data_IF_816863056795
#
_entry.id   IF_816863056795
#
_cell.length_a   1.000
_cell.length_b   1.000
_cell.length_c   1.000
_cell.angle_alpha   90.00
_cell.angle_beta   90.00
_cell.angle_gamma   90.00
#
_symmetry.space_group_name_H-M   'P 1'
#
loop_
_entity.id
_entity.type
_entity.pdbx_description
1 polymer ?
#
# COMPACT_ATOMS: atom_id res chain seq x y z
N UNK A 1 -19.50 22.26 -16.53
CA UNK A 1 -18.66 22.19 -15.89
C UNK A 1 -17.42 22.86 -17.17
N UNK A 2 -17.11 23.70 -17.17
CA UNK A 2 -16.10 24.97 -17.82
C UNK A 2 -15.01 24.35 -17.17
N UNK A 3 -13.73 23.96 -17.75
CA UNK A 3 -13.08 23.37 -17.13
C UNK A 3 -11.93 24.93 -17.29
N UNK A 4 -11.74 25.23 -16.37
CA UNK A 4 -10.84 26.61 -16.88
C UNK A 4 -9.58 25.97 -17.24
N UNK A 5 -9.14 26.84 -18.20
CA UNK A 5 -7.79 26.58 -19.33
C UNK A 5 -6.55 26.57 -18.00
N UNK A 6 -5.76 25.32 -18.45
CA UNK A 6 -4.65 25.26 -17.60
C UNK A 6 -3.89 26.27 -17.74
N UNK A 7 -2.55 27.13 -16.40
CA UNK A 7 -1.80 28.06 -17.06
C UNK A 7 -0.83 27.88 -17.98
N UNK A 8 -0.57 28.31 -19.48
CA UNK A 8 0.67 27.70 -20.57
C UNK A 8 1.75 27.64 -19.51
N UNK A 9 2.16 26.38 -19.26
CA UNK A 9 3.54 25.86 -18.56
C UNK A 9 4.60 26.69 -19.02
N UNK A 10 4.19 27.12 -20.07
CA UNK A 10 5.32 28.25 -20.93
C UNK A 10 5.90 29.47 -20.32
N UNK A 11 4.77 29.53 -20.34
CA UNK A 11 4.95 31.74 -20.00
C UNK A 11 5.29 31.45 -18.47
N UNK A 12 5.12 30.66 -17.77
CA UNK A 12 4.80 30.43 -16.25
C UNK A 12 6.73 30.08 -16.13
N UNK A 13 7.07 29.45 -16.51
CA UNK A 13 8.79 29.15 -16.50
C UNK A 13 9.37 30.27 -17.16
N UNK A 14 9.10 31.28 -18.00
CA UNK A 14 9.34 31.85 -18.34
C UNK A 14 9.53 33.44 -17.45
N UNK A 15 8.22 33.51 -17.03
CA UNK A 15 7.65 34.54 -15.70
C UNK A 15 9.02 34.07 -14.74
N UNK A 16 9.39 32.71 -14.12
CA UNK A 16 10.22 32.32 -12.97
C UNK A 16 11.46 32.42 -13.58
N UNK A 17 11.77 31.97 -14.47
CA UNK A 17 13.41 32.77 -14.61
C UNK A 17 13.39 34.24 -15.09
N UNK A 18 13.06 35.01 -15.61
CA UNK A 18 13.37 36.15 -15.10
C UNK A 18 13.07 36.32 -13.47
N UNK A 19 12.35 36.10 -12.52
CA UNK A 19 12.23 36.32 -11.03
C UNK A 19 13.41 35.36 -10.50
N UNK A 20 13.96 34.06 -11.14
CA UNK A 20 15.15 33.73 -10.47
C UNK A 20 16.67 34.94 -10.93
N UNK A 21 16.63 35.40 -12.30
CA UNK A 21 17.61 36.14 -12.75
C UNK A 21 17.65 37.83 -11.80
N UNK A 22 16.30 37.87 -11.27
CA UNK A 22 16.71 39.10 -10.73
C UNK A 22 17.04 39.06 -9.08
N UNK A 23 16.50 37.90 -8.69
CA UNK A 23 17.13 37.33 -7.66
C UNK A 23 19.00 37.04 -7.42
N UNK A 24 19.25 36.59 -8.63
CA UNK A 24 20.53 36.99 -8.53
C UNK A 24 21.37 37.97 -8.82
N UNK A 25 20.60 38.69 -9.36
CA UNK A 25 21.67 40.38 -9.31
C UNK A 25 21.30 40.97 -7.88
N UNK A 26 20.48 40.35 -7.64
CA UNK A 26 20.43 40.67 -5.81
C UNK A 26 21.22 40.51 -5.02
N UNK A 27 21.56 39.02 -5.12
CA UNK A 27 22.24 38.52 -4.24
C UNK A 27 23.83 38.61 -4.42
N UNK A 28 23.97 38.79 -5.47
CA UNK A 28 25.57 40.05 -6.13
C UNK A 28 25.24 40.96 -5.26
N UNK A 29 23.85 41.88 -5.15
CA UNK A 29 24.63 43.27 -4.38
C UNK A 29 24.53 43.15 -3.07
N UNK A 30 23.89 42.15 -2.17
CA UNK A 30 24.00 41.63 -0.51
C UNK A 30 24.16 40.36 -0.59
N UNK A 31 25.38 39.82 -0.56
CA UNK A 31 25.28 38.59 -0.35
C UNK A 31 25.33 37.89 1.12
N UNK A 32 25.18 38.40 1.91
CA UNK A 32 24.62 37.95 3.13
C UNK A 32 23.17 38.08 3.23
N UNK A 33 22.36 38.54 2.33
CA UNK A 33 20.90 39.08 2.48
C UNK A 33 20.40 37.12 2.48
N UNK A 34 19.58 37.18 3.70
CA UNK A 34 18.27 36.08 3.03
C UNK A 34 17.24 35.93 2.02
N UNK A 35 17.33 35.21 0.77
CA UNK A 35 16.31 35.25 0.11
C UNK A 35 15.23 34.27 -0.03
N UNK A 36 14.38 33.75 0.55
CA UNK A 36 13.45 32.76 1.13
C UNK A 36 12.28 32.87 -0.43
N UNK A 37 12.35 33.47 -0.97
CA UNK A 37 11.36 33.36 -2.46
C UNK A 37 11.94 33.28 -3.39
N UNK A 38 13.59 33.76 -3.40
CA UNK A 38 14.50 32.73 -4.32
C UNK A 38 14.51 31.20 -4.26
N UNK A 39 14.87 30.69 -3.22
CA UNK A 39 15.00 29.29 -3.22
C UNK A 39 12.97 28.60 -3.69
N UNK A 40 12.05 29.24 -3.09
CA UNK A 40 10.86 29.27 -3.64
C UNK A 40 10.47 29.18 -4.80
N UNK A 41 11.20 29.92 -5.49
CA UNK A 41 10.85 30.34 -7.21
C UNK A 41 11.71 29.28 -8.14
N UNK A 42 13.00 29.11 -7.25
CA UNK A 42 13.76 27.80 -7.75
C UNK A 42 13.02 26.56 -7.77
N UNK A 43 12.70 25.90 -6.78
CA UNK A 43 11.41 25.16 -6.45
C UNK A 43 10.57 24.72 -7.33
N UNK A 44 9.76 25.78 -7.47
CA UNK A 44 8.66 25.80 -8.72
C UNK A 44 9.14 25.63 -10.27
N UNK A 45 10.55 26.49 -10.06
CA UNK A 45 10.99 26.18 -11.75
C UNK A 45 11.38 24.95 -11.79
N UNK A 46 12.01 24.47 -10.92
CA UNK A 46 12.57 22.94 -11.03
C UNK A 46 11.73 21.83 -11.30
N UNK A 47 10.16 22.07 -10.44
CA UNK A 47 8.80 21.23 -10.87
C UNK A 47 8.09 21.31 -12.03
N UNK A 48 8.13 22.37 -12.75
CA UNK A 48 7.78 23.10 -13.59
C UNK A 48 8.70 22.81 -15.43
N UNK A 49 9.97 22.41 -15.19
CA UNK A 49 10.97 22.47 -15.67
C UNK A 49 10.98 20.75 -15.73
N UNK A 50 10.83 19.84 -14.81
CA UNK A 50 10.72 18.37 -14.80
C UNK A 50 9.59 18.24 -15.81
N UNK A 51 8.10 18.73 -15.36
CA UNK A 51 6.80 18.30 -16.14
C UNK A 51 7.31 18.54 -17.55
N UNK A 52 7.94 19.32 -17.75
CA UNK A 52 8.29 20.00 -19.72
C UNK A 52 9.34 18.80 -19.82
N UNK A 53 9.71 17.36 -19.05
CA UNK A 53 10.94 16.99 -19.78
C UNK A 53 12.32 17.49 -19.72
N UNK A 54 12.52 18.57 -18.79
CA UNK A 54 14.00 19.21 -18.86
C UNK A 54 14.60 19.25 -17.82
N UNK A 55 15.30 17.67 -17.31
CA UNK A 55 15.49 17.02 -16.34
C UNK A 55 16.83 17.65 -15.81
N UNK A 56 17.44 17.66 -17.24
CA UNK A 56 18.85 18.85 -16.35
C UNK A 56 18.80 20.14 -16.00
N UNK A 57 17.81 21.25 -16.55
CA UNK A 57 17.68 22.23 -15.79
C UNK A 57 16.62 22.45 -14.46
N UNK A 58 15.86 21.35 -14.55
CA UNK A 58 15.18 20.93 -13.54
C UNK A 58 16.13 20.75 -11.93
N UNK A 59 16.96 19.71 -12.37
CA UNK A 59 18.28 18.88 -11.26
C UNK A 59 19.04 20.35 -10.85
N UNK A 60 19.21 21.18 -11.79
CA UNK A 60 19.82 22.71 -11.69
C UNK A 60 19.27 23.13 -10.47
N UNK A 61 18.23 23.46 -11.10
CA UNK A 61 17.58 24.79 -10.18
C UNK A 61 17.21 24.31 -8.79
N UNK A 62 16.57 22.86 -8.41
CA UNK A 62 16.56 22.10 -7.23
C UNK A 62 17.54 21.99 -6.69
N UNK A 63 18.84 22.11 -7.01
CA UNK A 63 20.14 22.03 -5.93
C UNK A 63 20.75 23.55 -5.48
N UNK A 64 20.45 24.10 -6.81
CA UNK A 64 20.35 25.51 -6.05
C UNK A 64 19.77 26.05 -4.77
N UNK A 65 18.33 25.77 -4.82
CA UNK A 65 17.88 25.66 -3.94
C UNK A 65 17.63 25.37 -2.40
N UNK A 66 18.52 24.39 -2.68
CA UNK A 66 19.13 23.20 -1.77
C UNK A 66 20.41 24.15 -0.93
N UNK A 67 21.17 24.31 -1.73
CA UNK A 67 22.15 25.75 -0.70
C UNK A 67 21.72 26.68 -0.42
N UNK A 68 20.56 27.34 -1.05
CA UNK A 68 20.55 28.49 -0.10
C UNK A 68 19.66 27.94 1.10
N UNK A 69 18.94 27.12 1.04
CA UNK A 69 17.84 26.91 2.20
C UNK A 69 19.23 26.10 3.49
N UNK A 70 20.29 25.47 3.00
CA UNK A 70 21.49 25.11 3.77
C UNK A 70 22.06 26.50 4.61
N UNK A 71 22.45 27.53 3.61
CA UNK A 71 22.53 28.74 4.01
C UNK A 71 21.68 29.09 5.34
N UNK A 72 20.68 29.27 4.95
CA UNK A 72 19.60 30.06 5.61
C UNK A 72 19.30 29.17 6.96
N UNK A 73 19.40 27.90 7.09
CA UNK A 73 19.54 26.89 7.92
C UNK A 73 20.69 27.09 9.63
N UNK A 74 21.91 27.37 8.63
CA UNK A 74 22.91 27.91 9.50
C UNK A 74 22.67 29.02 10.37
N UNK A 75 22.06 29.95 10.06
CA UNK A 75 21.54 31.41 10.53
C UNK A 75 20.15 31.17 11.45
N UNK A 76 19.23 30.29 10.63
CA UNK A 76 18.39 30.38 11.18
C UNK A 76 17.20 28.77 11.14
N UNK A 77 17.63 28.19 12.21
CA UNK A 77 17.24 26.87 11.81
C UNK A 77 16.07 26.24 12.00
N UNK A 78 15.04 26.97 13.28
CA UNK A 78 13.70 27.12 13.43
C UNK A 78 13.42 27.28 12.65
N UNK A 79 13.19 28.39 11.38
CA UNK A 79 12.40 29.07 10.30
C UNK A 79 12.62 27.86 9.07
N UNK A 80 13.83 27.45 8.27
CA UNK A 80 14.35 27.25 7.55
C UNK A 80 14.23 25.35 7.16
N UNK A 81 14.80 24.61 8.26
CA UNK A 81 14.59 23.07 8.37
C UNK A 81 13.39 22.20 7.54
N UNK A 82 12.03 23.01 7.52
CA UNK A 82 11.29 21.99 7.05
C UNK A 82 11.21 22.27 5.37
N UNK A 83 11.77 23.75 4.97
CA UNK A 83 11.48 24.03 3.63
C UNK A 83 13.47 23.74 3.38
N UNK A 84 14.59 23.19 4.13
CA UNK A 84 15.40 22.30 3.66
C UNK A 84 15.24 21.09 3.46
N UNK A 85 14.65 20.60 4.23
CA UNK A 85 13.83 18.82 4.10
C UNK A 85 12.91 18.46 2.98
N UNK A 86 12.16 19.91 2.64
CA UNK A 86 11.15 19.84 1.29
C UNK A 86 12.05 19.84 0.06
N UNK A 87 13.00 20.78 0.26
CA UNK A 87 14.06 20.92 -1.15
C UNK A 87 14.80 19.55 -1.30
N UNK A 88 15.34 19.09 -0.12
CA UNK A 88 15.63 17.67 -0.43
C UNK A 88 15.22 16.71 -0.66
N UNK A 89 14.35 16.34 -0.84
CA UNK A 89 12.86 15.66 -1.08
C UNK A 89 12.63 15.53 -2.69
N UNK A 90 12.48 17.03 -3.28
CA UNK A 90 12.83 17.34 -4.26
C UNK A 90 13.99 16.70 -5.38
N UNK A 91 15.32 17.37 -4.72
CA UNK A 91 16.68 17.04 -5.01
C UNK A 91 16.21 15.51 -5.43
N UNK A 92 16.52 14.63 -4.48
CA UNK A 92 16.23 13.59 -4.34
C UNK A 92 15.52 12.82 -5.93
N UNK A 93 14.43 13.11 -5.69
CA UNK A 93 13.53 12.61 -6.89
C UNK A 93 14.01 13.16 -8.16
N UNK A 94 14.97 14.41 -8.61
CA UNK A 94 15.26 14.69 -9.21
C UNK A 94 17.27 13.77 -10.08
N UNK A 95 17.68 13.62 -8.92
CA UNK A 95 18.70 12.88 -9.09
C UNK A 95 18.41 11.21 -9.56
N UNK A 96 17.02 10.96 -8.93
CA UNK A 96 16.53 9.61 -9.58
C UNK A 96 15.91 9.82 -10.51
N UNK A 97 15.45 10.58 -11.29
CA UNK A 97 14.68 10.64 -12.18
C UNK A 97 16.20 10.85 -13.86
N UNK A 98 17.24 11.28 -13.23
CA UNK A 98 18.48 11.89 -13.63
C UNK A 98 19.40 10.27 -13.47
N UNK A 99 19.09 9.29 -13.21
CA UNK A 99 19.55 8.18 -12.88
C UNK A 99 20.95 8.09 -11.76
N UNK A 100 21.00 9.22 -10.83
CA UNK A 100 22.24 9.42 -10.00
C UNK A 100 21.59 8.67 -8.62
N UNK A 101 20.81 7.33 -8.37
CA UNK A 101 20.65 6.80 -7.53
C UNK A 101 21.10 7.32 -6.05
N UNK A 102 22.62 6.33 -5.87
CA UNK A 102 23.35 6.73 -4.88
C UNK A 102 23.25 8.30 -4.46
N UNK A 103 23.32 9.48 -4.52
CA UNK A 103 23.03 10.55 -4.97
C UNK A 103 21.90 11.22 -4.07
N UNK A 104 20.15 10.37 -5.14
CA UNK A 104 19.36 10.25 -4.53
C UNK A 104 19.25 10.04 -3.39
N UNK A 105 19.87 9.08 -3.04
CA UNK A 105 19.76 7.80 -1.27
C UNK A 105 20.00 8.70 -0.54
N UNK A 106 21.46 9.78 -0.60
CA UNK A 106 21.91 10.51 0.37
C UNK A 106 21.15 11.43 0.68
N UNK A 107 20.31 12.54 -0.37
CA UNK A 107 19.61 13.52 -0.14
C UNK A 107 18.48 13.44 0.66
N UNK A 108 17.53 11.80 0.03
CA UNK A 108 16.00 11.50 0.67
C UNK A 108 17.01 11.58 2.48
N UNK A 109 18.08 10.77 2.77
CA UNK A 109 18.64 10.45 4.23
C UNK A 109 18.32 12.17 4.95
N UNK A 110 18.92 12.71 4.15
CA UNK A 110 19.03 14.32 4.66
C UNK A 110 17.88 14.50 4.68
N UNK A 111 16.70 14.62 3.89
CA UNK A 111 16.07 14.93 3.70
C UNK A 111 14.72 14.62 5.27
N UNK A 112 14.80 13.12 5.47
CA UNK A 112 14.09 12.71 6.42
C UNK A 112 14.98 13.16 7.72
N UNK A 113 15.98 13.00 7.84
CA UNK A 113 16.84 13.40 9.01
C UNK A 113 16.70 15.25 9.75
N UNK A 114 16.69 16.22 8.68
CA UNK A 114 16.30 17.53 8.85
C UNK A 114 14.54 17.82 9.02
N UNK A 115 13.94 17.23 8.54
CA UNK A 115 11.90 17.14 9.04
C UNK A 115 11.97 16.72 10.32
N UNK A 116 12.63 15.76 10.75
CA UNK A 116 12.40 15.03 12.12
C UNK A 116 13.43 15.95 13.21
N UNK A 117 14.01 16.77 12.82
CA UNK A 117 14.65 18.16 13.78
C UNK A 117 14.05 18.91 13.62
N UNK A 118 12.88 19.34 12.33
CA UNK A 118 12.13 20.20 12.15
C UNK A 118 10.83 20.10 13.01
N UNK A 119 10.40 18.90 13.72
CA UNK A 119 9.45 18.71 14.37
C UNK A 119 9.24 19.24 15.89
N UNK A 120 10.27 19.80 16.25
CA UNK A 120 10.74 20.26 17.34
C UNK A 120 10.24 21.81 17.10
N UNK A 121 10.05 22.24 16.01
CA UNK A 121 9.89 23.98 15.60
C UNK A 121 8.74 24.09 15.45
N UNK A 122 8.33 23.56 14.23
CA UNK A 122 7.02 23.26 13.26
C UNK A 122 6.83 22.04 12.97
N UNK A 123 5.95 21.75 14.01
CA UNK A 123 5.82 20.05 14.13
C UNK A 123 4.68 19.93 12.95
N UNK A 124 3.18 20.44 12.70
CA UNK A 124 2.95 20.64 11.21
C UNK A 124 2.99 20.47 10.04
N UNK A 125 4.01 21.76 9.78
CA UNK A 125 4.31 21.73 8.49
C UNK A 125 5.23 20.25 8.71
N UNK A 126 6.64 20.15 9.71
CA UNK A 126 7.39 19.21 9.44
C UNK A 126 6.75 17.77 9.29
N UNK A 127 5.71 17.36 10.34
CA UNK A 127 4.66 16.02 9.63
C UNK A 127 4.62 15.56 8.25
N UNK A 128 4.25 16.76 7.02
CA UNK A 128 4.05 16.43 5.98
C UNK A 128 5.11 15.91 4.98
N UNK A 129 6.41 16.68 5.65
CA UNK A 129 7.51 16.73 4.56
C UNK A 129 8.41 15.43 4.97
N UNK A 130 7.92 14.82 6.48
CA UNK A 130 8.67 14.01 7.12
C UNK A 130 7.57 12.67 6.53
N UNK A 131 6.26 12.80 6.34
CA UNK A 131 6.08 11.24 5.49
C UNK A 131 6.07 11.42 4.33
N UNK A 132 5.88 12.41 3.53
CA UNK A 132 6.47 12.16 2.12
C UNK A 132 8.02 11.72 1.83
N UNK A 133 9.52 12.11 2.58
CA UNK A 133 10.44 11.85 2.50
C UNK A 133 10.24 10.06 3.06
N UNK A 134 9.46 9.85 3.72
CA UNK A 134 9.55 8.09 4.25
C UNK A 134 9.26 7.47 3.15
N UNK A 135 8.28 7.54 2.71
CA UNK A 135 7.27 7.69 1.67
C UNK A 135 8.18 7.10 0.23
N UNK A 136 8.91 7.74 -0.12
CA UNK A 136 9.84 8.13 -1.14
C UNK A 136 11.44 7.10 -0.59
N UNK A 137 11.84 7.47 0.31
CA UNK A 137 12.46 6.86 1.02
C UNK A 137 12.54 4.98 0.92
N UNK A 138 11.33 4.53 1.63
CA UNK A 138 10.61 3.09 1.27
C UNK A 138 10.77 2.57 0.18
N UNK A 139 10.10 3.55 -0.96
CA UNK A 139 10.46 3.14 -2.62
C UNK A 139 11.70 2.93 -2.94
N UNK A 140 12.54 3.62 -2.50
CA UNK A 140 14.08 3.21 -2.82
C UNK A 140 14.44 2.27 -1.92
N UNK A 141 14.17 1.73 -0.97
CA UNK A 141 14.99 0.83 -0.42
C UNK A 141 14.32 -0.78 -0.98
N UNK A 142 13.16 -0.64 -1.29
CA UNK A 142 12.20 -1.61 -1.92
C UNK A 142 13.12 -1.99 -3.06
N UNK A 143 13.34 -0.91 -3.90
CA UNK A 143 14.12 -1.14 -5.25
C UNK A 143 15.71 -1.57 -5.38
N UNK A 144 16.17 -1.18 -4.17
CA UNK A 144 17.49 -2.00 -3.34
C UNK A 144 17.45 -3.14 -3.18
N UNK A 145 16.49 -3.51 -2.52
CA UNK A 145 16.11 -5.14 -1.86
C UNK A 145 16.09 -4.82 -0.39
N UNK A 146 16.42 -3.85 0.15
CA UNK A 146 16.50 -3.52 1.95
C UNK A 146 14.54 -3.51 1.70
N UNK A 147 14.22 -4.76 2.39
CA UNK A 147 12.95 -4.92 2.39
C UNK A 147 12.29 -4.47 3.86
N UNK A 148 13.34 -5.01 4.94
CA UNK A 148 12.75 -4.85 6.24
C UNK A 148 13.15 -2.98 6.61
N UNK A 149 13.91 -2.35 5.74
CA UNK A 149 14.09 -1.06 6.11
C UNK A 149 12.89 -0.01 5.18
N UNK A 150 12.77 -0.84 4.00
CA UNK A 150 11.24 -0.18 3.72
C UNK A 150 9.95 -0.53 3.94
N UNK A 151 9.91 -1.56 4.93
CA UNK A 151 8.50 -1.64 5.92
C UNK A 151 9.08 -0.78 7.28
N UNK A 152 9.67 -0.53 8.24
CA UNK A 152 9.84 0.32 8.54
C UNK A 152 9.84 1.87 8.23
N UNK A 153 9.98 2.34 7.23
CA UNK A 153 9.95 3.42 6.97
C UNK A 153 8.33 4.01 6.85
N UNK A 154 7.86 2.81 6.35
CA UNK A 154 6.52 3.11 5.76
C UNK A 154 5.94 2.62 7.48
N UNK A 155 6.49 2.28 8.10
CA UNK A 155 5.40 2.24 9.48
C UNK A 155 5.83 3.28 10.29
N UNK A 156 6.96 3.83 10.11
CA UNK A 156 7.20 5.26 10.53
C UNK A 156 6.08 6.36 9.62
N UNK A 157 6.22 6.25 8.93
CA UNK A 157 5.43 7.40 8.22
C UNK A 157 3.62 7.33 8.48
N UNK A 158 3.27 6.16 8.42
CA UNK A 158 2.11 5.87 9.35
C UNK A 158 2.04 6.65 10.59
N UNK A 159 2.88 5.78 11.92
CA UNK A 159 2.86 7.16 12.57
C UNK A 159 2.72 8.36 12.64
N UNK A 160 3.45 8.50 12.47
CA UNK A 160 4.09 10.22 11.70
C UNK A 160 2.43 11.08 11.07
N UNK A 161 1.70 10.35 10.44
CA UNK A 161 0.43 10.85 9.70
C UNK A 161 -0.53 10.62 10.68
N UNK A 162 -0.80 9.90 11.92
CA UNK A 162 -1.61 9.32 12.58
C UNK A 162 -1.55 10.62 13.60
N UNK A 163 -0.20 10.99 14.08
CA UNK A 163 0.31 12.19 15.14
C UNK A 163 -0.55 13.19 14.51
N UNK A 164 -1.07 14.04 13.20
CA UNK A 164 -1.00 15.02 12.58
C UNK A 164 -2.85 15.07 12.85
N UNK A 165 -3.42 14.25 13.11
CA UNK A 165 -4.69 14.19 13.39
C UNK A 165 -5.64 14.37 12.15
N UNK A 166 -6.35 15.54 11.86
CA UNK A 166 -7.32 15.49 10.86
C UNK A 166 -6.37 16.45 9.44
N UNK A 167 -5.17 17.20 10.25
CA UNK A 167 -4.47 17.78 9.63
C UNK A 167 -3.59 17.24 8.53
N UNK A 168 -3.68 15.56 8.50
CA UNK A 168 -2.97 14.42 7.75
C UNK A 168 -3.42 14.28 6.39
N UNK A 169 -4.60 14.88 5.95
CA UNK A 169 -5.93 14.58 5.21
C UNK A 169 -5.11 14.77 3.49
N UNK A 170 -4.31 15.31 2.90
CA UNK A 170 -3.77 15.87 1.37
C UNK A 170 -2.94 14.46 1.69
N UNK A 171 -2.62 14.04 2.34
CA UNK A 171 -1.15 12.79 2.26
C UNK A 171 -2.08 11.06 2.17
N UNK A 172 -3.30 11.12 2.82
CA UNK A 172 -3.94 9.81 2.79
C UNK A 172 -3.85 9.02 1.64
N UNK A 173 -4.15 9.35 0.36
CA UNK A 173 -3.81 8.83 -1.03
C UNK A 173 -2.69 8.72 -1.33
N UNK A 174 -1.62 9.24 -1.10
CA UNK A 174 -0.19 9.24 -1.20
C UNK A 174 0.36 7.99 -0.64
N UNK A 175 -0.17 7.78 0.79
CA UNK A 175 0.38 7.17 1.73
C UNK A 175 -0.35 5.39 1.30
N UNK A 176 -1.61 5.61 0.98
CA UNK A 176 -2.50 4.34 0.36
C UNK A 176 -1.78 3.59 -0.30
N UNK A 177 -1.28 4.64 -1.69
CA UNK A 177 -0.39 4.23 -2.42
C UNK A 177 0.34 3.42 -2.38
N UNK A 178 1.32 4.29 -1.20
CA UNK A 178 2.35 3.07 -1.12
C UNK A 178 2.05 2.29 -0.30
N UNK A 179 1.50 1.75 0.83
CA UNK A 179 1.13 0.86 1.24
C UNK A 179 0.46 0.08 0.22
N UNK A 180 -0.40 -0.05 -0.85
CA UNK A 180 -1.02 -1.10 -1.35
C UNK A 180 0.12 -1.53 -2.23
N UNK A 181 1.06 -0.58 -2.60
CA UNK A 181 2.53 -1.33 -3.85
C UNK A 181 2.80 -1.92 -2.81
N UNK A 182 3.39 -1.79 -1.60
CA UNK A 182 4.28 -2.02 -0.93
C UNK A 182 4.04 -3.32 -0.58
N UNK A 183 2.88 -4.02 0.00
CA UNK A 183 2.32 -5.22 -0.36
C UNK A 183 2.29 -6.17 -0.85
N UNK A 184 1.43 -5.45 -2.15
CA UNK A 184 1.71 -6.20 -3.47
C UNK A 184 2.98 -6.71 -3.36
N UNK A 185 4.32 -5.85 -3.61
CA UNK A 185 5.52 -6.72 -3.82
C UNK A 185 5.99 -7.53 -2.50
N UNK A 186 5.82 -7.23 -1.60
CA UNK A 186 6.32 -8.06 -0.48
C UNK A 186 5.56 -10.02 -0.86
N UNK A 187 3.72 -9.64 -1.14
CA UNK A 187 3.42 -10.69 -1.29
C UNK A 187 4.13 -11.75 -2.80
N UNK A 188 4.40 -10.46 -3.43
CA UNK A 188 4.99 -11.75 -5.37
C UNK A 188 6.29 -12.33 -4.70
N UNK A 189 7.26 -11.52 -3.53
CA UNK A 189 8.50 -11.96 -3.13
C UNK A 189 8.14 -12.81 -1.99
N UNK A 190 6.82 -13.86 -1.76
CA UNK A 190 6.76 -14.33 -0.34
C UNK A 190 6.67 -13.61 0.54
N UNK A 191 6.91 -12.66 1.03
CA UNK A 191 7.24 -11.90 2.42
C UNK A 191 5.69 -11.57 2.77
N UNK A 192 5.08 -12.78 3.18
CA UNK A 192 3.51 -12.81 3.68
C UNK A 192 3.62 -12.02 5.06
N UNK A 193 4.34 -11.84 5.87
CA UNK A 193 4.22 -11.16 7.12
C UNK A 193 4.27 -9.55 6.87
N UNK A 194 5.33 -9.24 6.37
CA UNK A 194 5.16 -7.93 6.00
C UNK A 194 3.90 -7.40 5.06
N UNK A 195 3.17 -8.10 4.21
CA UNK A 195 2.53 -8.38 3.33
C UNK A 195 1.07 -7.43 4.04
N UNK A 196 0.87 -8.82 5.13
CA UNK A 196 0.09 -9.13 6.02
C UNK A 196 -0.13 -7.59 6.36
N UNK A 197 1.49 -6.89 7.65
CA UNK A 197 1.49 -5.40 8.89
C UNK A 197 1.12 -5.07 7.82
N UNK A 198 1.72 -4.55 6.54
CA UNK A 198 1.35 -3.48 5.74
C UNK A 198 -0.27 -3.27 5.22
N UNK A 199 -0.95 -4.14 5.21
CA UNK A 199 -2.28 -3.97 4.91
C UNK A 199 -2.74 -3.37 6.22
N UNK A 200 -2.53 -4.09 7.36
CA UNK A 200 -2.96 -3.78 8.64
C UNK A 200 -2.79 -1.99 8.74
N UNK A 201 -1.31 -1.57 8.31
CA UNK A 201 -1.24 -0.24 8.80
C UNK A 201 -2.41 0.28 7.86
N UNK A 202 -2.61 0.20 6.73
CA UNK A 202 -3.40 0.41 5.45
C UNK A 202 -5.23 0.91 5.83
N UNK A 203 -5.38 -0.56 6.96
CA UNK A 203 -6.32 -0.21 7.38
C UNK A 203 -6.58 0.52 8.46
N UNK A 204 -5.40 0.69 9.45
CA UNK A 204 -5.20 1.51 10.68
C UNK A 204 -5.26 3.18 9.85
N UNK A 205 -4.95 3.71 8.94
CA UNK A 205 -4.96 5.23 8.71
C UNK A 205 -6.67 5.49 9.22
N UNK A 206 -7.86 4.70 9.33
CA UNK A 206 -8.96 4.75 9.36
C UNK A 206 -9.62 4.76 10.73
N UNK A 207 -9.39 5.51 11.84
CA UNK A 207 -9.57 5.46 12.67
C UNK A 207 -11.11 5.10 13.24
N UNK A 208 -12.30 6.24 12.63
CA UNK A 208 -13.76 5.96 13.01
C UNK A 208 -14.13 4.75 11.70
N UNK A 209 -13.41 4.02 11.22
CA UNK A 209 -13.65 2.59 10.72
C UNK A 209 -13.11 2.69 8.67
N UNK A 210 -12.41 1.72 8.87
CA UNK A 210 -11.95 1.81 7.19
C UNK A 210 -13.11 1.48 6.34
N UNK A 211 -13.15 1.77 5.14
CA UNK A 211 -13.23 0.97 3.66
C UNK A 211 -13.77 -0.21 3.64
N UNK A 212 -14.76 -1.00 3.49
CA UNK A 212 -14.93 -2.03 3.01
C UNK A 212 -13.66 -2.82 2.36
N UNK A 213 -13.05 -1.94 1.33
CA UNK A 213 -12.28 -2.25 0.18
C UNK A 213 -10.86 -2.64 0.81
N UNK A 214 -10.64 -2.26 1.79
CA UNK A 214 -9.47 -1.80 2.25
C UNK A 214 -9.50 -3.10 3.48
N UNK A 215 -10.23 -3.49 4.72
CA UNK A 215 -10.86 -5.10 5.02
C UNK A 215 -10.74 -5.81 4.38
N UNK A 216 -11.57 -5.98 3.06
CA UNK A 216 -11.04 -7.19 1.99
C UNK A 216 -9.97 -7.06 1.17
N UNK A 217 -9.20 -6.49 0.80
CA UNK A 217 -7.56 -6.56 0.75
C UNK A 217 -6.79 -7.61 2.05
N UNK A 218 -7.00 -7.02 3.47
CA UNK A 218 -6.21 -7.66 4.45
C UNK A 218 -6.77 -8.64 4.09
N UNK A 219 -7.94 -8.92 4.25
CA UNK A 219 -8.56 -10.35 4.38
C UNK A 219 -8.30 -11.70 3.20
N UNK A 220 -8.18 -10.87 2.68
CA UNK A 220 -7.54 -11.88 0.78
C UNK A 220 -6.57 -11.74 1.18
N UNK A 221 -5.32 -10.97 1.22
CA UNK A 221 -3.62 -10.94 2.30
C UNK A 221 -3.80 -11.87 2.88
N UNK A 222 -4.27 -12.45 4.11
CA UNK A 222 -4.47 -12.90 5.28
C UNK A 222 -4.82 -14.77 4.41
N UNK A 223 -5.64 -14.93 3.48
CA UNK A 223 -5.86 -16.45 3.06
C UNK A 223 -4.72 -16.65 1.93
N UNK A 224 -4.20 -15.67 1.04
CA UNK A 224 -3.07 -16.30 0.41
C UNK A 224 -1.70 -16.32 1.34
N UNK A 225 -1.69 -15.79 2.40
CA UNK A 225 -0.75 -16.11 3.50
C UNK A 225 -0.92 -17.21 4.04
N UNK A 226 -1.89 -17.58 4.41
CA UNK A 226 -2.48 -19.34 5.10
C UNK A 226 -1.94 -19.97 4.34
N UNK A 227 -2.49 -19.91 2.51
CA UNK A 227 -2.20 -21.24 1.70
C UNK A 227 -0.64 -21.25 1.53
N UNK A 228 0.00 -19.87 1.39
CA UNK A 228 1.76 -19.85 1.36
C UNK A 228 1.93 -20.69 2.60
N UNK A 229 2.14 -20.39 3.96
CA UNK A 229 2.51 -21.41 5.05
C UNK A 229 2.38 -22.21 5.23
N UNK A 230 0.57 -22.67 5.21
CA UNK A 230 0.63 -24.09 5.30
C UNK A 230 1.67 -25.12 4.34
N UNK A 231 1.59 -24.68 2.50
CA UNK A 231 2.54 -25.20 1.84
C UNK A 231 3.97 -25.36 2.28
N UNK A 232 4.46 -24.50 3.25
CA UNK A 232 5.88 -24.57 4.04
C UNK A 232 5.49 -25.44 5.15
N UNK A 233 4.45 -25.66 5.38
CA UNK A 233 4.44 -26.46 6.71
C UNK A 233 3.93 -26.31 8.37
N UNK A 234 3.79 -24.87 8.15
CA UNK A 234 3.89 -23.78 9.08
C UNK A 234 2.15 -23.85 9.38
N UNK A 235 1.68 -25.03 9.59
CA UNK A 235 0.21 -25.31 10.00
C UNK A 235 -0.25 -23.79 11.05
N UNK A 236 0.41 -23.87 12.13
CA UNK A 236 -0.22 -22.66 13.66
C UNK A 236 -0.35 -21.74 12.50
N UNK A 237 0.73 -20.87 11.79
CA UNK A 237 0.43 -19.63 11.26
C UNK A 237 -0.72 -19.76 10.25
N UNK A 238 -0.80 -20.33 9.72
CA UNK A 238 -1.64 -20.75 8.53
C UNK A 238 -3.11 -20.83 8.85
N UNK A 239 -3.43 -21.23 10.01
CA UNK A 239 -4.54 -21.38 10.80
C UNK A 239 -4.73 -20.06 11.57
N UNK A 240 -3.63 -19.36 12.31
CA UNK A 240 -4.10 -18.11 12.51
C UNK A 240 -4.22 -16.84 11.21
N UNK A 241 -3.81 -17.54 10.11
CA UNK A 241 -4.28 -16.16 8.85
C UNK A 241 -5.34 -16.23 8.29
N UNK A 242 -5.88 -17.85 8.65
CA UNK A 242 -7.40 -17.97 8.01
C UNK A 242 -8.15 -17.71 8.90
N UNK A 243 -8.10 -17.76 10.48
CA UNK A 243 -9.14 -17.63 11.15
C UNK A 243 -9.23 -16.10 11.41
N UNK A 244 -8.55 -15.50 11.10
CA UNK A 244 -8.30 -13.32 11.00
C UNK A 244 -8.57 -13.01 9.81
N UNK A 245 -9.03 -13.83 8.86
CA UNK A 245 -9.49 -13.62 7.46
C UNK A 245 -10.62 -14.30 7.85
N UNK A 246 -11.37 -15.19 8.14
CA UNK A 246 -12.66 -15.06 8.17
C UNK A 246 -13.47 -14.50 9.04
N UNK A 247 -13.08 -14.32 10.41
CA UNK A 247 -13.39 -12.92 11.15
C UNK A 247 -13.35 -11.93 10.10
N UNK A 248 -12.82 -10.76 9.74
CA UNK A 248 -13.05 -9.84 8.94
C UNK A 248 -13.61 -9.74 7.53
N UNK A 249 -13.98 -11.67 6.82
CA UNK A 249 -14.87 -11.66 5.76
C UNK A 249 -16.25 -11.60 6.67
N UNK A 250 -16.56 -11.92 7.93
CA UNK A 250 -17.92 -12.17 8.58
C UNK A 250 -18.23 -10.28 9.00
N UNK A 251 -17.34 -9.62 8.95
CA UNK A 251 -17.69 -7.90 9.50
C UNK A 251 -17.92 -7.49 7.93
N UNK A 252 -17.54 -8.10 6.55
CA UNK A 252 -17.69 -7.57 5.63
C UNK A 252 -18.84 -7.92 5.13
N UNK A 253 -19.59 -9.39 5.54
CA UNK A 253 -21.05 -9.86 5.06
C UNK A 253 -22.21 -9.33 6.11
N UNK A 254 -21.69 -8.85 7.12
CA UNK A 254 -22.24 -8.13 8.20
C UNK A 254 -22.71 -6.88 7.24
N UNK A 255 -21.96 -6.05 6.96
CA UNK A 255 -22.00 -4.84 6.44
C UNK A 255 -22.60 -4.86 5.10
N UNK A 256 -22.64 -5.76 3.94
CA UNK A 256 -22.93 -5.95 2.79
C UNK A 256 -23.16 -7.53 2.36
N UNK A 257 -24.28 -8.10 3.04
CA UNK A 257 -24.16 -9.60 2.42
C UNK A 257 -23.86 -10.15 0.84
N UNK A 258 -24.60 -9.36 0.00
CA UNK A 258 -24.94 -9.58 -1.02
C UNK A 258 -23.44 -9.13 -2.03
N UNK A 259 -22.84 -8.72 -1.80
CA UNK A 259 -21.10 -7.94 -2.17
C UNK A 259 -20.35 -9.38 -1.57
N UNK A 260 -20.46 -9.61 -0.14
CA UNK A 260 -19.48 -10.30 0.91
C UNK A 260 -19.72 -12.07 0.60
N UNK A 261 -20.86 -12.11 0.06
CA UNK A 261 -21.34 -14.00 0.51
C UNK A 261 -20.41 -14.82 0.15
N UNK A 262 -19.88 -14.66 -1.62
CA UNK A 262 -19.08 -15.41 -1.92
C UNK A 262 -17.84 -15.44 -1.48
N UNK A 263 -17.45 -14.53 -1.03
CA UNK A 263 -16.05 -14.24 -0.61
C UNK A 263 -15.47 -15.03 1.04
N UNK A 264 -16.92 -14.70 1.82
CA UNK A 264 -17.29 -15.35 3.34
C UNK A 264 -16.92 -16.95 2.88
N UNK A 265 -17.71 -17.29 2.11
CA UNK A 265 -17.83 -18.79 2.05
C UNK A 265 -16.69 -19.20 1.33
N UNK A 266 -15.71 -18.43 0.60
CA UNK A 266 -14.26 -18.56 0.32
C UNK A 266 -12.99 -19.28 1.17
N UNK A 267 -13.18 -17.92 2.21
CA UNK A 267 -12.00 -17.94 3.10
C UNK A 267 -12.46 -18.83 4.46
N UNK A 268 -13.98 -19.28 4.73
CA UNK A 268 -14.35 -20.47 5.18
C UNK A 268 -14.15 -21.69 4.91
N UNK A 269 -14.46 -21.92 3.52
CA UNK A 269 -13.65 -23.22 3.35
C UNK A 269 -12.02 -23.69 3.10
N UNK A 270 -11.71 -22.03 2.80
CA UNK A 270 -9.83 -23.01 3.57
C UNK A 270 -9.69 -23.07 5.09
N UNK A 271 -10.09 -22.23 5.74
CA UNK A 271 -10.34 -22.31 7.29
C UNK A 271 -10.44 -23.85 7.73
N UNK A 272 -11.35 -24.16 6.97
CA UNK A 272 -11.89 -25.45 7.02
C UNK A 272 -10.99 -26.89 6.60
N UNK A 273 -9.95 -26.24 5.55
CA UNK A 273 -8.90 -27.16 5.00
C UNK A 273 -7.80 -27.13 6.23
N UNK A 274 -7.21 -26.04 6.61
CA UNK A 274 -6.50 -25.61 7.39
C UNK A 274 -7.17 -26.47 8.41
N UNK A 275 -8.18 -26.06 8.92
CA UNK A 275 -8.09 -27.07 10.50
C UNK A 275 -8.31 -28.67 10.23
N UNK A 276 -8.38 -28.89 9.03
CA UNK A 276 -7.81 -30.50 9.12
C UNK A 276 -6.90 -31.12 8.73
N UNK A 277 -5.97 -30.15 8.31
CA UNK A 277 -4.94 -30.29 8.03
C UNK A 277 -4.20 -30.24 9.75
N UNK A 278 -4.65 -29.52 10.78
CA UNK A 278 -3.78 -29.50 11.76
C UNK A 278 -4.34 -30.50 12.70
N UNK A 279 -5.19 -31.27 12.31
CA UNK A 279 -5.85 -32.16 12.76
C UNK A 279 -7.14 -32.06 13.69
N UNK A 280 -7.96 -30.41 13.98
CA UNK A 280 -8.91 -30.02 14.64
C UNK A 280 -10.36 -30.41 13.20
N UNK A 281 -10.44 -31.59 13.10
CA UNK A 281 -11.75 -32.31 12.29
C UNK A 281 -13.54 -31.68 12.74
N UNK A 282 -13.44 -31.43 13.52
CA UNK A 282 -14.43 -31.41 14.62
C UNK A 282 -14.77 -30.06 14.25
N UNK A 283 -14.12 -29.07 14.89
CA UNK A 283 -14.19 -27.66 14.35
C UNK A 283 -14.05 -27.43 12.55
N UNK A 284 -13.36 -27.94 12.35
CA UNK A 284 -13.42 -28.08 10.44
C UNK A 284 -14.85 -28.25 9.52
N UNK A 285 -15.39 -29.33 11.02
CA UNK A 285 -16.82 -29.86 9.69
C UNK A 285 -17.57 -28.65 9.94
N UNK A 286 -18.15 -27.92 11.36
CA UNK A 286 -18.73 -26.82 11.36
C UNK A 286 -18.45 -26.13 10.76
N UNK A 287 -17.22 -25.54 10.00
CA UNK A 287 -16.60 -24.06 9.53
C UNK A 287 -17.52 -24.68 7.63
N UNK A 288 -16.93 -26.27 7.45
CA UNK A 288 -17.14 -26.55 6.41
C UNK A 288 -18.41 -26.86 5.34
N UNK A 289 -19.65 -27.41 6.64
CA UNK A 289 -21.32 -26.86 6.20
C UNK A 289 -21.65 -25.34 6.04
N UNK A 290 -20.92 -24.49 6.95
CA UNK A 290 -20.90 -23.29 6.63
C UNK A 290 -20.83 -22.72 5.11
N UNK A 291 -19.59 -22.66 4.90
CA UNK A 291 -19.27 -23.02 3.70
C UNK A 291 -20.12 -22.89 2.44
N UNK A 292 -20.28 -24.68 2.82
CA UNK A 292 -21.06 -24.96 1.65
C UNK A 292 -22.38 -24.55 1.26
N UNK A 293 -23.00 -24.54 2.43
CA UNK A 293 -24.61 -23.74 2.31
C UNK A 293 -24.78 -22.07 1.80
N UNK A 294 -23.16 -21.21 2.03
CA UNK A 294 -22.93 -19.99 1.52
C UNK A 294 -23.01 -20.42 -0.11
N UNK A 295 -22.11 -21.40 -0.38
CA UNK A 295 -21.68 -21.48 -1.60
C UNK A 295 -22.94 -21.50 -2.30
N UNK A 296 -24.41 -22.85 -2.18
CA UNK A 296 -25.14 -22.91 -2.37
C UNK A 296 -26.08 -21.61 -2.62
N UNK A 297 -25.75 -20.99 -1.87
CA UNK A 297 -26.63 -19.44 -2.51
C UNK A 297 -26.07 -18.44 -3.57
N UNK A 298 -24.77 -18.90 -3.34
CA UNK A 298 -24.01 -18.02 -4.18
C UNK A 298 -23.65 -18.78 -5.90
N UNK A 299 -23.91 -19.91 -5.87
CA UNK A 299 -24.07 -20.49 -7.41
C UNK A 299 -25.39 -20.01 -8.08
N UNK A 300 -26.32 -19.06 -7.45
CA UNK A 300 -27.49 -18.93 -8.36
C UNK A 300 -27.22 -17.54 -8.66
N UNK A 301 -26.22 -16.66 -8.23
CA UNK A 301 -25.86 -15.29 -8.41
C UNK A 301 -25.40 -15.74 -10.04
N UNK A 302 -23.69 -16.02 -9.43
CA UNK A 302 -22.35 -16.33 -10.11
C UNK A 302 -21.89 -17.78 -10.00
N UNK A 303 -22.73 -18.37 -10.81
CA UNK A 303 -21.92 -20.06 -11.06
C UNK A 303 -20.22 -20.47 -11.07
N UNK A 304 -19.75 -19.54 -12.01
CA UNK A 304 -18.51 -19.24 -12.53
C UNK A 304 -17.52 -19.12 -11.57
N UNK A 305 -18.11 -18.16 -11.07
CA UNK A 305 -17.06 -17.80 -9.47
C UNK A 305 -17.21 -18.66 -8.62
N UNK A 306 -18.56 -19.08 -8.32
CA UNK A 306 -18.74 -19.82 -7.17
C UNK A 306 -18.23 -21.42 -7.67
N UNK A 307 -18.78 -22.03 -8.24
CA UNK A 307 -18.45 -23.36 -8.33
C UNK A 307 -16.80 -24.49 -8.18
N UNK A 308 -16.08 -23.59 -9.08
CA UNK A 308 -14.87 -23.84 -8.60
C UNK A 308 -14.42 -23.90 -6.83
N UNK A 309 -14.63 -22.93 -6.17
CA UNK A 309 -14.43 -22.83 -4.46
C UNK A 309 -15.30 -23.57 -4.00
N UNK A 310 -16.27 -24.34 -4.60
CA UNK A 310 -17.17 -24.99 -3.90
C UNK A 310 -16.64 -26.62 -3.96
N UNK A 311 -16.20 -27.04 -5.10
CA UNK A 311 -15.32 -28.17 -5.90
C UNK A 311 -14.44 -28.14 -3.96
N UNK A 312 -13.68 -27.35 -4.25
CA UNK A 312 -12.36 -27.36 -3.55
C UNK A 312 -12.93 -27.82 -1.88
N UNK A 313 -14.14 -26.87 -1.66
CA UNK A 313 -14.55 -27.02 -0.08
C UNK A 313 -15.28 -28.56 0.24
N UNK A 314 -15.92 -28.85 -1.09
CA UNK A 314 -16.37 -29.97 -0.64
C UNK A 314 -15.41 -30.98 -0.29
N UNK A 315 -14.39 -31.04 -1.47
CA UNK A 315 -13.21 -31.95 -1.43
C UNK A 315 -12.52 -31.74 0.44
N UNK A 316 -12.80 -30.56 1.08
CA UNK A 316 -12.47 -30.56 2.37
C UNK A 316 -12.86 -31.22 3.35
N UNK A 317 -14.61 -31.24 2.74
CA UNK A 317 -15.65 -31.60 3.77
C UNK A 317 -15.35 -33.13 3.96
N UNK A 318 -15.58 -33.84 2.49
CA UNK A 318 -14.94 -35.17 2.29
C UNK A 318 -13.76 -35.66 3.27
N UNK A 319 -12.61 -35.08 3.11
CA UNK A 319 -11.71 -35.70 3.74
C UNK A 319 -11.87 -35.30 5.48
N UNK A 320 -12.61 -34.34 6.02
CA UNK A 320 -12.64 -34.05 7.07
C UNK A 320 -13.89 -35.19 7.73
N UNK A 321 -14.58 -35.52 7.30
CA UNK A 321 -16.18 -36.84 7.04
C UNK A 321 -15.38 -37.91 6.98
N UNK A 322 -14.71 -37.90 6.27
CA UNK A 322 -13.60 -39.61 6.82
C UNK A 322 -12.58 -39.59 7.76
N UNK A 323 -12.08 -38.50 7.85
CA UNK A 323 -11.17 -38.44 9.24
C UNK A 323 -12.26 -38.69 10.59
N UNK A 324 -13.25 -38.37 10.36
CA UNK A 324 -14.14 -38.34 11.55
C UNK A 324 -14.83 -40.02 11.49
N UNK A 325 -14.14 -40.66 10.82
CA UNK A 325 -15.17 -41.96 10.95
C UNK A 325 -16.62 -42.23 10.08
N UNK A 326 -16.68 -40.97 9.51
CA UNK A 326 -18.19 -41.15 8.85
C UNK A 326 -18.13 -41.22 7.03
N UNK A 327 -17.52 -42.54 6.80
CA UNK A 327 -18.00 -42.69 5.59
C UNK A 327 -18.97 -42.87 4.23
N UNK A 328 -20.30 -42.99 4.63
CA UNK A 328 -21.28 -42.47 4.08
C UNK A 328 -21.83 -41.15 3.86
N UNK A 329 -21.34 -40.21 4.78
CA UNK A 329 -21.43 -38.98 4.43
C UNK A 329 -20.38 -38.71 3.53
N UNK A 330 -19.00 -38.71 3.52
CA UNK A 330 -18.12 -38.45 2.84
C UNK A 330 -18.38 -39.10 1.55
N UNK A 331 -18.71 -40.29 0.94
CA UNK A 331 -18.96 -40.73 0.15
C UNK A 331 -20.57 -39.85 -0.90
N UNK A 332 -21.54 -39.11 -0.28
CA UNK A 332 -22.03 -38.89 -0.52
C UNK A 332 -21.89 -37.08 -1.30
N UNK A 333 -21.06 -36.31 -0.66
CA UNK A 333 -20.30 -35.88 -0.64
C UNK A 333 -19.16 -35.49 -2.09
N UNK A 334 -18.59 -36.50 -1.90
CA UNK A 334 -18.13 -36.87 -3.59
C UNK A 334 -18.47 -37.13 -4.53
N UNK A 335 -19.97 -37.60 -4.27
CA UNK A 335 -20.52 -37.32 -5.39
C UNK A 335 -21.45 -36.47 -5.88
N UNK A 336 -21.81 -35.44 -4.95
CA UNK A 336 -22.10 -34.15 -5.00
C UNK A 336 -20.50 -33.24 -5.96
N UNK A 337 -19.74 -33.23 -5.68
CA UNK A 337 -18.27 -32.62 -6.08
C UNK A 337 -17.92 -33.10 -7.32
N UNK A 338 -18.14 -34.93 -7.73
CA UNK A 338 -17.93 -35.20 -9.50
C UNK A 338 -19.05 -34.45 -10.29
N UNK A 339 -20.29 -34.93 -9.72
CA UNK A 339 -21.29 -33.81 -10.21
C UNK A 339 -20.73 -32.28 -10.72
N UNK A 340 -20.42 -31.52 -10.19
CA UNK A 340 -19.96 -30.12 -10.28
C UNK A 340 -19.37 -30.12 -10.98
N UNK A 341 -17.50 -31.25 -10.89
CA UNK A 341 -16.75 -31.55 -11.71
C UNK A 341 -16.95 -30.92 -13.08
N UNK A 342 -17.88 -32.14 -13.51
CA UNK A 342 -18.79 -32.51 -14.93
C UNK A 342 -19.03 -31.09 -15.68
N UNK A 343 -19.78 -30.70 -14.10
CA UNK A 343 -20.62 -29.35 -15.10
C UNK A 343 -19.34 -28.01 -15.34
N UNK A 344 -18.29 -28.16 -14.56
CA UNK A 344 -17.74 -26.88 -14.92
C UNK A 344 -16.39 -27.10 -16.32
N UNK A 345 -16.48 -29.01 -16.41
CA UNK A 345 -15.81 -28.68 -18.12
C UNK A 345 -16.67 -28.77 -18.63
N UNK A 346 -17.74 -28.97 -18.74
CA UNK A 346 -18.91 -28.24 -19.84
C UNK A 346 -19.30 -27.08 -20.11
N UNK A 347 -18.69 -26.23 -18.79
CA UNK A 347 -18.95 -24.90 -18.82
C UNK A 347 -17.44 -24.25 -19.66
N UNK A 348 -16.60 -24.82 -18.89
CA UNK A 348 -15.79 -24.53 -20.03
C UNK A 348 -15.61 -25.13 -21.46
N UNK A 349 -15.69 -26.10 -21.76
CA UNK A 349 -15.69 -26.71 -23.42
C UNK A 349 -17.02 -25.87 -24.48
N UNK A 350 -17.95 -25.35 -23.47
CA UNK A 350 -19.05 -24.43 -24.22
C UNK A 350 -18.56 -22.80 -24.09
N UNK A 351 -17.97 -22.47 -23.74
CA UNK A 351 -16.86 -21.54 -23.54
C UNK A 351 -15.85 -20.86 -24.68
N UNK A 352 -15.40 -22.03 -24.97
CA UNK A 352 -14.10 -22.12 -26.14
C UNK A 352 -14.74 -22.49 -27.83
N UNK A 353 -15.75 -22.96 -27.75
CA UNK A 353 -16.71 -23.08 -28.90
C UNK A 353 -17.65 -21.83 -29.52
#
# INVERSE_FOLDING_TARGET
MTSQPQPDSGAEIERLQGVVAAFHSRIEAQPDALFPAHADSLLQLGGLLAERGDASAALAAVTEAVELYRAMVEVEPGSFRVHLASALNNLSNRLSEAGNQAEAATAAAEAVAEARLALVSRPDQARFVLVSGLINQAGRRMRDGDIHGSFSELAEAVDTFKAGGDGGLPYLGPMIEALHRAAMTFSEIGMWGEAVDTRRLMVGLFPDGPPSAMVHLLALTLQQASLAMAGEGRLDIALTCADESVELGRLLFQKDPDDFKLFLAQVLGNQAGRRHQSGDNSGGLDVALEAVNLFHEAVNGDPAAAVPSLILTLGNLSAILSALELPEQAAIVDEQRAGLQQTLERMVQGAAG
#
